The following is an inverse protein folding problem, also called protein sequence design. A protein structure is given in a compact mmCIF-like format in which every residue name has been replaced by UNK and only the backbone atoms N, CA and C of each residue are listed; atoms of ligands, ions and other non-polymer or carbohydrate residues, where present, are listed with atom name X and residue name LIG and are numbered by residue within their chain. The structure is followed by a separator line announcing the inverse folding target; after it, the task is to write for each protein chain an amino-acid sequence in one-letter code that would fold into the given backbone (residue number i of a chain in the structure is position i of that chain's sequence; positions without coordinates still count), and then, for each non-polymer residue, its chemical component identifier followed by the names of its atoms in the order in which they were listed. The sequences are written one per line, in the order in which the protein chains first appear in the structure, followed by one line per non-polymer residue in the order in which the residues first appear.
data_IF_248422851492
#
_entry.id   IF_248422851492
#
_cell.length_a   1.000
_cell.length_b   1.000
_cell.length_c   1.000
_cell.angle_alpha   90.00
_cell.angle_beta   90.00
_cell.angle_gamma   90.00
#
_symmetry.space_group_name_H-M   'P 1'
#
loop_
_entity.id
_entity.type
_entity.pdbx_description
1 polymer ?
#
# COMPACT_ATOMS: atom_id res chain seq x y z
N UNK A 1 21.08 3.60 8.51
CA UNK A 1 21.30 4.85 8.37
C UNK A 1 20.95 5.69 9.59
N UNK A 2 20.38 5.06 10.76
CA UNK A 2 20.09 5.91 12.03
C UNK A 2 21.49 6.15 12.68
N UNK A 3 21.78 7.80 12.97
CA UNK A 3 22.76 8.16 13.65
C UNK A 3 24.21 8.33 12.24
N UNK A 4 23.93 7.87 11.14
CA UNK A 4 25.30 7.67 10.14
C UNK A 4 24.76 8.90 8.61
N UNK A 5 23.88 9.34 8.79
CA UNK A 5 23.28 9.91 7.19
C UNK A 5 23.15 11.89 7.83
N UNK A 6 23.03 12.53 6.80
CA UNK A 6 22.30 14.01 7.29
C UNK A 6 20.80 13.89 7.60
N UNK A 7 20.41 14.72 8.24
CA UNK A 7 18.93 14.33 8.98
C UNK A 7 18.78 13.96 10.26
N UNK A 8 19.54 12.92 10.47
CA UNK A 8 19.55 12.06 12.08
C UNK A 8 20.78 11.63 12.68
N UNK A 9 21.76 12.71 12.78
CA UNK A 9 23.17 12.88 13.46
C UNK A 9 22.83 12.10 14.59
N UNK A 10 22.36 12.48 15.46
CA UNK A 10 22.12 11.82 16.54
C UNK A 10 21.64 10.48 17.05
N UNK A 11 20.77 10.11 15.79
CA UNK A 11 20.48 8.68 16.08
C UNK A 11 19.12 8.41 16.70
N UNK A 12 17.61 9.13 16.46
CA UNK A 12 16.65 8.65 17.24
C UNK A 12 16.06 7.97 17.24
N UNK A 13 15.39 7.22 18.03
CA UNK A 13 14.83 6.14 18.24
C UNK A 13 13.18 6.15 17.56
N UNK A 14 13.01 5.15 17.16
CA UNK A 14 11.41 4.70 15.87
C UNK A 14 10.50 4.46 17.20
N UNK A 15 10.97 3.44 18.04
CA UNK A 15 9.87 3.39 19.43
C UNK A 15 9.91 3.83 20.12
N UNK A 16 9.09 4.55 20.97
CA UNK A 16 8.67 5.01 22.40
C UNK A 16 10.40 5.56 22.78
N UNK A 17 10.74 6.21 22.50
CA UNK A 17 12.45 5.94 22.80
C UNK A 17 13.59 5.45 23.42
N UNK A 18 12.85 3.95 23.16
CA UNK A 18 13.68 2.97 23.72
C UNK A 18 13.99 2.27 22.65
N UNK A 19 14.09 1.88 20.93
CA UNK A 19 14.10 0.76 20.79
C UNK A 19 14.27 1.54 19.08
N UNK A 20 15.02 0.79 18.49
CA UNK A 20 15.11 0.90 16.92
C UNK A 20 14.56 -0.10 15.98
N UNK A 21 13.10 -0.23 16.21
CA UNK A 21 12.44 -1.36 15.39
C UNK A 21 11.85 -1.01 14.14
N UNK A 22 11.81 -0.16 13.61
CA UNK A 22 11.35 0.53 12.04
C UNK A 22 12.52 0.56 11.38
N UNK A 23 12.40 0.26 10.08
CA UNK A 23 13.69 0.18 9.31
C UNK A 23 13.29 0.31 7.94
N UNK A 24 13.93 1.19 6.78
CA UNK A 24 14.22 1.40 5.53
C UNK A 24 15.34 0.78 4.79
N UNK A 25 14.45 -0.26 4.07
CA UNK A 25 15.57 -1.45 3.25
C UNK A 25 15.71 -0.64 1.55
N UNK A 26 16.72 -0.56 1.19
CA UNK A 26 16.87 -0.42 -0.54
C UNK A 26 18.23 -1.33 -0.87
N UNK A 27 18.34 -0.97 -2.49
CA UNK A 27 19.57 -1.54 -2.83
C UNK A 27 20.87 -0.68 -2.77
N UNK A 28 21.53 -1.65 -2.41
CA UNK A 28 23.07 -0.70 -2.67
C UNK A 28 23.22 0.30 -3.41
N UNK A 29 22.61 0.44 -4.80
CA UNK A 29 22.67 1.38 -6.19
C UNK A 29 21.44 2.35 -5.52
N UNK A 30 20.71 2.42 -4.76
CA UNK A 30 19.76 3.13 -4.40
C UNK A 30 19.93 4.11 -3.40
N UNK A 31 21.18 3.65 -2.47
CA UNK A 31 21.31 4.36 -1.36
C UNK A 31 22.43 5.74 -1.41
N UNK A 32 23.15 5.74 -2.66
CA UNK A 32 23.77 7.08 -3.38
C UNK A 32 22.58 8.30 -3.91
N UNK A 33 21.31 7.72 -4.04
CA UNK A 33 20.06 8.88 -3.85
C UNK A 33 19.31 9.47 -2.85
N UNK A 34 19.72 8.72 -1.59
CA UNK A 34 19.45 9.33 -0.50
C UNK A 34 20.04 10.90 -0.21
N UNK A 35 19.29 11.81 0.16
CA UNK A 35 19.62 13.25 0.62
C UNK A 35 19.13 13.44 2.04
N UNK A 36 17.99 12.91 2.34
CA UNK A 36 17.52 13.17 3.77
C UNK A 36 17.06 11.62 4.25
N UNK A 37 17.57 11.56 5.63
CA UNK A 37 16.35 10.83 6.06
C UNK A 37 16.57 10.76 8.02
N UNK A 38 15.46 11.18 8.37
CA UNK A 38 15.06 11.41 9.48
C UNK A 38 13.97 10.85 10.31
N UNK A 39 14.44 10.47 11.72
CA UNK A 39 13.02 9.84 12.95
C UNK A 39 12.58 11.40 12.60
N UNK A 40 11.17 11.34 13.02
CA UNK A 40 10.08 12.78 13.06
C UNK A 40 9.78 12.29 14.38
N UNK A 41 9.00 13.29 14.96
CA UNK A 41 8.75 13.68 16.45
C UNK A 41 7.55 12.47 16.43
N UNK A 42 7.42 11.51 17.65
CA UNK A 42 6.10 11.32 17.61
C UNK A 42 5.21 12.05 17.40
N UNK A 43 3.87 11.13 16.99
CA UNK A 43 2.55 11.99 16.89
C UNK A 43 1.50 10.97 17.18
N UNK A 44 0.66 11.00 18.01
CA UNK A 44 -0.17 9.81 18.73
C UNK A 44 -1.72 9.63 17.77
N UNK A 45 -1.87 11.15 16.62
CA UNK A 45 -2.78 10.58 15.45
C UNK A 45 -2.18 9.27 14.41
N UNK A 46 -1.16 8.96 14.35
CA UNK A 46 -0.48 8.50 13.54
C UNK A 46 -0.25 6.75 14.32
N UNK A 47 0.65 6.79 15.69
CA UNK A 47 0.64 5.65 16.09
C UNK A 47 0.59 5.63 17.49
N UNK A 48 0.48 4.64 18.48
CA UNK A 48 0.40 4.49 19.88
C UNK A 48 1.95 4.19 20.67
N UNK A 49 3.26 3.86 19.54
CA UNK A 49 4.58 3.63 20.27
C UNK A 49 5.43 4.22 19.13
N UNK A 50 5.14 3.93 17.41
CA UNK A 50 6.02 4.15 17.23
C UNK A 50 6.22 5.82 16.42
N UNK A 51 7.12 5.92 15.60
CA UNK A 51 7.86 7.60 15.71
C UNK A 51 7.92 7.61 13.88
N UNK A 52 7.33 8.26 13.13
CA UNK A 52 7.51 8.26 11.53
C UNK A 52 8.66 8.39 11.37
N UNK A 53 9.43 7.84 10.14
CA UNK A 53 10.41 7.83 9.22
C UNK A 53 9.81 8.37 7.65
N UNK A 54 10.99 9.95 7.81
CA UNK A 54 10.93 10.52 6.54
C UNK A 54 12.06 10.43 6.02
N UNK A 55 12.04 10.20 4.73
CA UNK A 55 13.20 9.55 3.61
C UNK A 55 13.23 10.48 2.67
N UNK A 56 13.99 11.53 2.12
CA UNK A 56 14.24 12.23 0.65
C UNK A 56 15.28 11.28 0.11
N UNK A 57 14.41 11.24 -1.44
CA UNK A 57 15.53 10.68 -2.61
C UNK A 57 15.83 11.71 -3.52
N UNK A 58 17.18 11.94 -4.08
CA UNK A 58 17.14 12.87 -5.36
C UNK A 58 16.82 11.71 -6.40
N UNK A 59 15.75 12.03 -7.07
CA UNK A 59 16.07 11.56 -8.90
C UNK A 59 17.18 11.91 -9.53
N UNK A 60 17.81 10.88 -9.52
CA UNK A 60 19.03 11.27 -10.77
C UNK A 60 17.91 11.33 -12.15
N UNK A 61 17.64 12.45 -12.99
CA UNK A 61 17.59 12.41 -14.61
C UNK A 61 18.74 12.20 -14.80
N UNK A 62 18.98 11.07 -14.86
CA UNK A 62 19.73 10.11 -16.22
C UNK A 62 18.68 10.91 -17.08
N UNK A 63 19.68 11.78 -17.99
CA UNK A 63 18.82 11.95 -19.42
C UNK A 63 19.67 10.12 -20.22
N UNK A 64 18.97 9.47 -19.79
CA UNK A 64 18.79 8.33 -20.66
C UNK A 64 18.57 9.14 -21.84
N UNK A 65 19.35 9.30 -23.00
CA UNK A 65 18.87 9.55 -24.08
C UNK A 65 18.63 8.43 -24.93
N UNK A 66 17.52 7.87 -24.45
CA UNK A 66 16.48 7.29 -24.77
C UNK A 66 15.64 8.78 -25.05
N UNK A 67 15.67 8.70 -26.90
CA UNK A 67 14.84 10.15 -26.99
C UNK A 67 13.17 9.54 -27.14
N UNK A 68 12.80 10.19 -26.25
CA UNK A 68 11.56 10.39 -25.66
C UNK A 68 11.01 11.35 -26.90
N UNK A 69 10.63 10.55 -28.13
CA UNK A 69 9.39 10.93 -28.58
C UNK A 69 8.16 10.70 -27.70
N UNK A 70 7.88 12.15 -27.90
CA UNK A 70 6.06 11.91 -28.06
C UNK A 70 5.69 10.79 -27.79
N UNK A 71 4.74 10.09 -27.53
CA UNK A 71 3.41 9.57 -27.65
C UNK A 71 3.98 8.23 -28.37
N UNK A 72 4.79 7.09 -27.32
CA UNK A 72 4.29 6.27 -27.16
C UNK A 72 5.06 5.42 -25.75
N UNK A 73 3.80 5.58 -24.83
CA UNK A 73 3.76 4.68 -23.87
C UNK A 73 3.32 3.37 -24.64
N UNK A 74 3.50 2.39 -25.03
CA UNK A 74 3.62 1.30 -25.43
C UNK A 74 2.72 0.51 -24.17
N UNK A 75 1.15 0.93 -24.69
CA UNK A 75 0.58 0.14 -23.51
C UNK A 75 1.14 -1.31 -23.54
N UNK A 76 2.32 -1.24 -22.21
CA UNK A 76 2.58 -2.68 -22.01
C UNK A 76 1.45 -2.95 -20.98
N UNK A 77 0.69 -4.37 -21.60
CA UNK A 77 -0.32 -4.98 -21.88
C UNK A 77 -0.07 -5.40 -20.39
N UNK A 78 -0.46 -5.32 -19.51
CA UNK A 78 -0.36 -5.35 -17.68
C UNK A 78 -1.33 -7.44 -18.03
N UNK A 79 -0.73 -8.08 -17.61
CA UNK A 79 -1.16 -9.36 -17.52
C UNK A 79 -2.10 -9.55 -16.19
N UNK A 80 -3.49 -9.81 -16.34
CA UNK A 80 -4.01 -11.13 -15.30
C UNK A 80 -2.90 -11.60 -14.26
N UNK A 81 -3.52 -11.57 -12.86
CA UNK A 81 -2.48 -11.88 -11.73
C UNK A 81 -2.76 -13.62 -12.53
N UNK A 82 -1.59 -14.67 -11.54
CA UNK A 82 -1.14 -16.30 -11.88
C UNK A 82 -2.24 -16.70 -10.90
N UNK A 83 -3.35 -18.04 -11.63
CA UNK A 83 -3.99 -18.46 -10.92
C UNK A 83 -3.47 -20.10 -11.00
N UNK A 84 -3.39 -20.88 -9.81
CA UNK A 84 -2.99 -22.21 -9.86
C UNK A 84 -3.37 -23.30 -10.94
N UNK A 85 -5.04 -22.78 -11.31
CA UNK A 85 -6.20 -23.91 -11.49
C UNK A 85 -5.63 -23.25 -13.44
N UNK A 86 -5.32 -22.31 -13.99
CA UNK A 86 -4.70 -21.99 -15.13
C UNK A 86 -3.48 -22.34 -15.15
N UNK A 87 -2.43 -23.14 -14.62
CA UNK A 87 -1.28 -23.88 -14.85
C UNK A 87 -0.85 -24.42 -15.62
N UNK A 88 -1.87 -25.05 -16.25
CA UNK A 88 -1.71 -26.77 -16.93
C UNK A 88 -2.19 -25.96 -18.30
N UNK A 89 -3.10 -25.01 -18.58
CA UNK A 89 -3.44 -24.00 -19.96
C UNK A 89 -2.12 -22.97 -20.39
N UNK A 90 -1.28 -22.35 -19.19
CA UNK A 90 0.00 -21.92 -19.55
C UNK A 90 1.02 -22.93 -20.11
N UNK A 91 1.74 -23.89 -19.92
CA UNK A 91 1.80 -24.93 -20.61
C UNK A 91 1.63 -25.27 -22.03
N UNK A 92 0.39 -25.24 -22.29
CA UNK A 92 -0.24 -25.67 -23.64
C UNK A 92 -0.28 -24.15 -24.10
N UNK A 93 0.00 -22.89 -24.02
CA UNK A 93 0.02 -21.99 -24.31
C UNK A 93 1.70 -21.63 -24.23
N UNK A 94 2.52 -22.03 -24.31
CA UNK A 94 3.90 -22.06 -24.22
C UNK A 94 4.22 -22.54 -25.93
N UNK A 95 5.09 -21.56 -26.78
CA UNK A 95 5.26 -21.73 -27.71
C UNK A 95 6.71 -21.98 -27.82
N UNK A 96 6.53 -23.67 -28.26
CA UNK A 96 7.87 -24.96 -27.83
C UNK A 96 8.74 -24.72 -29.27
N UNK A 97 8.47 -24.53 -30.60
CA UNK A 97 9.22 -23.92 -31.72
C UNK A 97 9.73 -22.71 -31.40
N UNK A 98 9.43 -21.44 -30.44
CA UNK A 98 10.07 -20.36 -30.24
C UNK A 98 11.37 -21.62 -29.26
N UNK A 99 10.93 -21.07 -27.98
CA UNK A 99 11.98 -22.11 -27.16
C UNK A 99 13.33 -22.85 -28.44
N UNK A 100 12.56 -23.41 -29.20
CA UNK A 100 14.14 -24.38 -29.80
C UNK A 100 14.61 -23.52 -30.57
N UNK A 101 13.82 -22.38 -30.96
CA UNK A 101 14.99 -21.64 -32.07
C UNK A 101 16.09 -20.30 -31.36
N UNK A 102 15.31 -20.56 -29.75
CA UNK A 102 16.09 -19.73 -28.92
C UNK A 102 17.48 -20.69 -28.27
N UNK A 103 17.06 -22.09 -28.14
CA UNK A 103 18.04 -22.78 -27.47
C UNK A 103 19.25 -23.30 -28.96
N UNK A 104 18.73 -23.10 -30.26
CA UNK A 104 18.98 -23.38 -31.22
C UNK A 104 20.32 -21.90 -31.62
N UNK A 105 19.62 -20.86 -31.53
CA UNK A 105 20.43 -19.94 -30.82
C UNK A 105 21.76 -19.76 -29.99
N UNK A 106 21.35 -20.25 -28.83
CA UNK A 106 22.22 -20.33 -28.27
C UNK A 106 23.45 -21.09 -28.03
N UNK A 107 22.96 -22.14 -28.61
CA UNK A 107 23.86 -23.81 -28.96
C UNK A 107 24.99 -23.02 -30.47
N UNK A 108 24.12 -22.31 -31.41
CA UNK A 108 25.20 -21.56 -32.26
C UNK A 108 25.95 -20.44 -31.96
N UNK A 109 26.05 -19.78 -31.03
CA UNK A 109 26.64 -18.43 -30.58
C UNK A 109 27.84 -18.96 -30.09
N UNK A 110 29.17 -18.64 -30.91
CA UNK A 110 30.13 -18.60 -30.52
C UNK A 110 30.72 -17.09 -29.23
N UNK A 111 30.44 -16.27 -29.81
CA UNK A 111 31.00 -15.01 -29.88
C UNK A 111 29.75 -14.39 -28.70
N UNK A 112 30.10 -14.51 -27.00
CA UNK A 112 28.94 -14.10 -26.15
C UNK A 112 29.50 -12.49 -25.80
N UNK A 113 28.68 -11.58 -25.93
CA UNK A 113 28.69 -10.28 -26.38
C UNK A 113 27.34 -9.93 -25.30
N UNK A 114 27.16 -8.61 -24.22
CA UNK A 114 26.53 -8.22 -23.75
C UNK A 114 25.11 -7.85 -24.37
N UNK A 115 24.96 -7.61 -25.71
CA UNK A 115 24.47 -6.84 -26.50
C UNK A 115 23.63 -8.58 -26.97
N UNK A 116 24.33 -9.84 -27.22
CA UNK A 116 23.74 -11.26 -28.02
C UNK A 116 22.97 -11.61 -26.41
N UNK A 117 23.74 -11.12 -25.19
CA UNK A 117 22.57 -11.43 -23.54
C UNK A 117 21.41 -10.75 -23.90
N UNK A 118 21.34 -9.67 -23.80
CA UNK A 118 19.94 -8.99 -23.47
C UNK A 118 19.15 -9.40 -24.56
N UNK A 119 19.03 -9.42 -26.09
CA UNK A 119 18.30 -10.10 -27.00
C UNK A 119 18.27 -11.53 -26.44
N UNK A 120 18.61 -12.74 -25.97
CA UNK A 120 18.15 -13.60 -25.69
C UNK A 120 17.37 -13.31 -24.81
N UNK A 121 18.02 -12.72 -23.87
CA UNK A 121 17.05 -12.33 -22.38
C UNK A 121 15.48 -11.79 -23.11
N UNK A 122 15.21 -10.93 -24.04
CA UNK A 122 14.18 -10.30 -24.63
C UNK A 122 13.67 -10.92 -25.44
N UNK A 123 13.64 -11.96 -26.16
CA UNK A 123 12.97 -13.14 -26.58
C UNK A 123 12.52 -14.10 -25.96
N UNK A 124 13.24 -14.65 -24.50
CA UNK A 124 12.68 -15.27 -23.23
C UNK A 124 11.45 -14.64 -22.96
N UNK A 125 11.51 -13.74 -22.43
CA UNK A 125 10.56 -12.64 -21.92
C UNK A 125 9.34 -12.61 -22.62
N UNK A 126 9.64 -12.30 -24.20
CA UNK A 126 8.48 -12.43 -24.81
C UNK A 126 7.71 -13.84 -25.20
N UNK A 127 8.39 -14.22 -25.36
CA UNK A 127 7.76 -16.21 -25.07
C UNK A 127 6.95 -16.23 -23.77
N UNK A 128 7.71 -15.96 -22.25
CA UNK A 128 6.78 -15.82 -21.50
C UNK A 128 5.64 -15.06 -21.47
N UNK A 129 5.67 -13.55 -22.06
CA UNK A 129 4.64 -12.50 -21.71
C UNK A 129 3.59 -13.13 -22.89
N UNK A 130 3.69 -13.43 -24.25
CA UNK A 130 2.78 -13.82 -25.37
C UNK A 130 1.90 -14.74 -24.58
N UNK A 131 2.58 -16.00 -23.67
CA UNK A 131 2.03 -17.33 -22.90
C UNK A 131 1.50 -16.91 -22.13
N UNK A 132 1.89 -16.04 -21.19
CA UNK A 132 0.90 -15.73 -19.80
C UNK A 132 -0.43 -14.35 -20.42
N UNK A 133 -0.16 -13.92 -21.54
CA UNK A 133 -1.12 -12.92 -22.21
C UNK A 133 -2.37 -13.78 -22.60
N UNK A 134 -1.68 -14.99 -23.32
CA UNK A 134 -2.66 -15.61 -23.93
C UNK A 134 -3.48 -16.80 -22.73
N UNK A 135 -3.10 -17.20 -21.80
CA UNK A 135 -3.36 -17.77 -20.67
C UNK A 135 -4.28 -16.50 -19.55
N UNK A 136 -3.88 -15.68 -19.27
CA UNK A 136 -4.76 -15.13 -18.49
C UNK A 136 -5.36 -14.01 -18.63
N UNK A 137 -4.80 -13.05 -19.75
CA UNK A 137 -5.70 -12.39 -20.41
C UNK A 137 -4.72 -10.94 -19.89
N UNK A 138 -4.91 -9.98 -21.07
CA UNK A 138 -4.75 -8.54 -20.67
C UNK A 138 -5.48 -7.68 -19.66
N UNK A 139 -5.35 -6.96 -18.84
CA UNK A 139 -6.08 -6.09 -18.11
C UNK A 139 -6.29 -4.92 -19.14
N UNK A 140 -7.37 -4.79 -19.17
CA UNK A 140 -7.76 -3.67 -19.82
C UNK A 140 -7.53 -2.44 -18.87
N UNK A 141 -7.36 -1.39 -19.06
CA UNK A 141 -6.81 -0.16 -18.78
C UNK A 141 -7.78 0.16 -17.90
N UNK A 142 -9.16 -0.19 -17.40
CA UNK A 142 -10.28 0.88 -17.05
C UNK A 142 -10.06 2.01 -16.71
N UNK A 143 -10.30 3.14 -16.87
CA UNK A 143 -9.38 4.73 -17.07
C UNK A 143 -10.25 4.36 -15.27
N UNK A 144 -9.48 5.20 -14.43
CA UNK A 144 -9.16 5.60 -13.19
C UNK A 144 -10.49 6.47 -12.49
N UNK A 145 -11.53 5.65 -12.65
CA UNK A 145 -12.59 6.48 -12.40
C UNK A 145 -12.55 7.15 -10.21
N UNK A 146 -12.08 8.21 -10.82
CA UNK A 146 -11.81 8.45 -9.10
C UNK A 146 -12.48 8.47 -8.01
N UNK A 147 -12.29 7.57 -7.22
CA UNK A 147 -12.88 7.56 -6.04
C UNK A 147 -13.61 8.62 -5.56
N UNK A 148 -14.51 8.91 -5.49
CA UNK A 148 -14.35 10.59 -4.71
C UNK A 148 -14.19 10.54 -3.77
N UNK A 149 -13.67 10.34 -3.09
CA UNK A 149 -13.26 10.33 -1.39
C UNK A 149 -14.49 10.43 -0.61
N UNK A 150 -15.22 9.22 -0.34
CA UNK A 150 -16.58 9.49 0.31
C UNK A 150 -16.14 9.99 1.91
N UNK A 151 -16.98 11.09 1.53
CA UNK A 151 -16.81 11.62 2.61
C UNK A 151 -16.80 10.87 3.81
N UNK A 152 -16.05 10.82 5.10
CA UNK A 152 -16.43 9.88 6.26
C UNK A 152 -17.56 10.66 7.05
N UNK A 153 -18.51 9.91 7.31
CA UNK A 153 -19.93 10.59 7.47
C UNK A 153 -19.88 11.30 9.58
N UNK A 154 -18.60 10.79 10.03
CA UNK A 154 -18.29 11.03 11.46
C UNK A 154 -17.40 12.14 11.55
N UNK A 155 -16.72 12.61 10.18
CA UNK A 155 -15.99 13.52 9.96
C UNK A 155 -16.71 14.86 10.10
N UNK A 156 -16.85 15.33 11.12
CA UNK A 156 -17.63 16.72 11.80
C UNK A 156 -17.03 18.12 11.41
N UNK A 157 -17.22 19.16 11.34
CA UNK A 157 -16.98 20.27 11.40
C UNK A 157 -15.98 20.51 13.11
N UNK A 158 -16.41 19.98 14.09
CA UNK A 158 -15.66 20.17 14.94
C UNK A 158 -13.86 19.85 14.78
N UNK A 159 -14.51 18.35 13.92
CA UNK A 159 -13.19 17.64 12.94
C UNK A 159 -12.43 18.54 12.34
N UNK A 160 -13.08 19.28 11.51
CA UNK A 160 -12.42 20.14 10.58
C UNK A 160 -11.08 21.06 11.52
N UNK A 161 -12.11 21.74 12.19
CA UNK A 161 -12.04 22.99 13.08
C UNK A 161 -10.50 22.60 14.12
N UNK A 162 -10.45 21.84 14.88
CA UNK A 162 -9.22 20.81 15.20
C UNK A 162 -8.16 20.34 14.57
N UNK A 163 -8.58 20.22 13.02
CA UNK A 163 -7.12 19.92 12.28
C UNK A 163 -6.86 20.82 11.81
N UNK A 164 -7.70 21.91 11.57
CA UNK A 164 -7.44 23.30 10.98
C UNK A 164 -6.06 24.39 12.00
N UNK A 165 -6.69 24.14 13.18
CA UNK A 165 -5.82 24.84 14.38
C UNK A 165 -4.14 23.63 14.70
N UNK A 166 -4.38 22.65 14.49
CA UNK A 166 -3.42 21.93 14.82
C UNK A 166 -2.06 21.66 13.15
N UNK A 167 -2.78 21.70 12.42
CA UNK A 167 -2.27 22.23 11.27
C UNK A 167 -1.54 23.90 11.19
N UNK A 168 -2.23 24.91 11.41
CA UNK A 168 -1.88 26.00 11.66
C UNK A 168 -0.65 26.26 12.61
N UNK A 169 -0.69 25.07 13.75
CA UNK A 169 0.52 25.21 15.25
C UNK A 169 1.95 24.45 14.15
N UNK A 170 1.86 23.48 13.66
CA UNK A 170 2.77 23.00 13.10
C UNK A 170 3.32 23.17 11.97
N UNK A 171 2.97 24.00 10.97
CA UNK A 171 3.50 25.09 10.17
C UNK A 171 4.42 25.83 10.63
N UNK A 172 4.05 26.62 11.54
CA UNK A 172 4.97 27.79 12.24
C UNK A 172 6.44 27.06 12.52
N UNK A 173 7.38 27.97 12.26
CA UNK A 173 8.55 27.66 12.12
C UNK A 173 9.25 27.22 13.94
N UNK A 174 8.44 27.90 14.64
CA UNK A 174 9.22 28.16 16.23
C UNK A 174 9.12 26.86 16.70
N UNK A 175 10.77 26.96 17.10
CA UNK A 175 11.17 25.27 17.62
C UNK A 175 11.12 25.46 19.11
N UNK A 176 10.86 26.70 19.73
CA UNK A 176 11.03 26.49 21.25
C UNK A 176 9.74 25.46 21.96
N UNK A 177 10.47 25.53 23.16
CA UNK A 177 10.12 23.83 23.92
C UNK A 177 8.49 24.67 24.52
N UNK A 178 8.18 25.89 24.63
CA UNK A 178 6.72 26.21 24.80
C UNK A 178 5.76 26.31 23.63
N UNK A 179 6.49 26.16 22.08
CA UNK A 179 5.94 25.71 21.17
C UNK A 179 5.75 24.43 20.78
N UNK A 180 6.46 23.66 20.96
CA UNK A 180 6.46 22.45 21.06
C UNK A 180 5.08 21.71 22.27
N UNK A 181 5.38 22.38 23.49
CA UNK A 181 3.95 21.50 23.95
C UNK A 181 2.39 21.91 23.65
N UNK A 182 2.22 23.44 23.24
CA UNK A 182 1.15 23.88 22.12
C UNK A 182 0.79 22.85 20.80
N UNK A 183 1.53 22.46 20.21
CA UNK A 183 1.28 21.81 18.99
C UNK A 183 1.01 20.16 19.86
N UNK A 184 1.76 19.86 20.79
CA UNK A 184 1.50 18.43 21.19
C UNK A 184 0.04 18.84 21.85
N UNK A 185 -0.49 19.46 22.56
CA UNK A 185 -1.62 19.94 23.63
C UNK A 185 -2.61 20.10 21.97
N UNK A 186 -2.77 20.61 20.63
CA UNK A 186 -3.28 21.24 19.32
C UNK A 186 -3.63 19.61 18.98
N UNK A 187 -2.34 18.82 18.92
CA UNK A 187 -2.45 17.59 18.68
C UNK A 187 -3.33 16.66 19.49
N UNK A 188 -3.22 16.11 20.79
CA UNK A 188 -4.12 15.40 21.27
C UNK A 188 -5.65 16.16 21.50
N UNK A 189 -5.90 17.13 21.60
CA UNK A 189 -7.10 17.84 21.50
C UNK A 189 -8.18 17.58 19.73
N UNK A 190 -7.46 17.61 18.43
CA UNK A 190 -7.52 17.11 17.41
C UNK A 190 -7.76 15.12 17.47
N UNK A 191 -6.96 14.71 18.27
CA UNK A 191 -7.61 13.25 18.01
C UNK A 191 -8.60 13.24 19.01
N UNK A 192 -8.36 13.62 20.02
CA UNK A 192 -9.74 13.33 20.80
C UNK A 192 -10.95 13.79 20.81
N UNK A 193 -11.29 15.23 19.59
CA UNK A 193 -12.60 15.22 18.95
C UNK A 193 -12.34 14.57 17.90
N UNK A 194 -11.52 14.13 16.92
CA UNK A 194 -12.36 12.64 16.13
C UNK A 194 -12.60 11.39 16.74
N UNK A 195 -11.71 10.54 17.80
CA UNK A 195 -12.20 10.25 18.49
C UNK A 195 -13.94 9.92 19.57
N UNK A 196 -14.21 11.40 19.89
CA UNK A 196 -15.44 11.91 20.37
C UNK A 196 -16.40 11.15 18.97
N UNK A 197 -16.48 12.43 17.96
CA UNK A 197 -16.97 12.16 16.84
C UNK A 197 -16.96 10.58 16.36
N UNK A 198 -16.25 9.54 16.04
CA UNK A 198 -16.25 8.59 15.63
C UNK A 198 -16.90 7.72 16.81
N UNK A 199 -16.81 8.00 18.38
CA UNK A 199 -17.74 6.76 18.85
C UNK A 199 -19.05 7.22 19.08
N UNK A 200 -19.55 8.61 18.88
CA UNK A 200 -20.96 9.46 18.52
C UNK A 200 -21.43 8.71 17.57
N UNK A 201 -20.73 9.03 16.23
CA UNK A 201 -21.26 7.96 15.01
C UNK A 201 -21.62 6.36 15.18
N UNK A 202 -20.79 5.92 15.82
CA UNK A 202 -20.78 4.42 15.85
C UNK A 202 -21.77 3.97 16.71
N UNK A 203 -22.09 4.96 18.22
CA UNK A 203 -23.43 5.05 18.94
C UNK A 203 -24.44 5.15 18.37
N UNK A 204 -24.57 5.85 17.37
CA UNK A 204 -25.94 6.26 16.74
C UNK A 204 -26.27 5.77 15.79
N UNK A 205 -25.14 5.37 15.48
CA UNK A 205 -25.00 4.28 13.90
C UNK A 205 -25.68 2.97 13.81
N UNK A 206 -25.44 2.46 15.77
CA UNK A 206 -26.00 1.45 16.29
C UNK A 206 -27.20 1.34 16.58
N UNK A 207 -28.07 2.70 17.53
CA UNK A 207 -29.22 2.30 17.72
C UNK A 207 -29.69 2.78 16.67
N UNK A 208 -29.73 3.39 15.14
CA UNK A 208 -30.36 3.59 14.09
C UNK A 208 -30.68 2.11 13.75
N UNK A 209 -29.41 1.20 13.62
CA UNK A 209 -29.93 -0.27 13.31
C UNK A 209 -30.44 -1.19 14.02
N UNK A 210 -30.74 -0.78 15.63
CA UNK A 210 -31.27 -1.10 16.57
C UNK A 210 -33.38 -1.08 16.32
N UNK A 211 -33.22 0.08 16.03
CA UNK A 211 -34.29 0.68 15.25
C UNK A 211 -34.80 -0.01 14.00
N UNK A 212 -34.12 0.16 12.96
CA UNK A 212 -34.38 -0.46 11.75
C UNK A 212 -34.71 -1.81 11.62
N UNK A 213 -33.88 -2.58 12.50
CA UNK A 213 -34.41 -4.24 12.97
C UNK A 213 -35.54 -4.22 13.32
N UNK A 214 -36.49 -3.48 14.26
CA UNK A 214 -37.52 -3.78 14.18
C UNK A 214 -38.56 -3.16 13.34
N UNK A 215 -38.32 -1.75 12.62
CA UNK A 215 -39.20 -1.07 11.84
C UNK A 215 -39.16 -1.45 10.72
N UNK A 216 -37.78 -1.17 9.81
CA UNK A 216 -37.61 -2.12 8.28
C UNK A 216 -36.35 -2.80 8.08
N UNK A 217 -36.81 -4.03 7.98
CA UNK A 217 -36.01 -5.15 7.55
C UNK A 217 -35.33 -4.80 6.49
N UNK A 218 -35.93 -4.00 5.36
CA UNK A 218 -35.23 -3.97 4.11
C UNK A 218 -34.06 -3.07 4.36
N UNK A 219 -34.30 -2.02 4.53
CA UNK A 219 -33.38 -0.97 5.02
C UNK A 219 -32.33 -1.37 5.58
N UNK A 220 -32.72 -2.39 7.06
CA UNK A 220 -31.49 -3.11 7.92
C UNK A 220 -31.04 -3.42 6.78
N UNK A 221 -31.47 -4.67 6.43
CA UNK A 221 -30.30 -5.18 5.12
C UNK A 221 -29.39 -4.75 4.25
N UNK A 222 -30.33 -3.60 3.56
CA UNK A 222 -29.46 -2.39 2.60
C UNK A 222 -28.39 -1.87 3.38
N UNK A 223 -28.16 -1.22 4.57
CA UNK A 223 -27.45 -0.59 5.28
C UNK A 223 -26.17 -1.49 5.78
N UNK A 224 -26.70 -2.64 6.09
CA UNK A 224 -25.32 -3.96 6.67
C UNK A 224 -24.96 -4.45 5.21
N UNK A 225 -25.29 -4.63 3.97
CA UNK A 225 -24.83 -5.25 2.69
C UNK A 225 -24.18 -3.85 2.16
N UNK A 226 -24.46 -2.66 2.19
CA UNK A 226 -23.69 -1.45 1.78
C UNK A 226 -22.07 -1.62 2.23
N UNK A 227 -21.79 -1.95 3.48
CA UNK A 227 -20.08 -1.60 4.56
C UNK A 227 -19.87 -3.18 3.71
N UNK A 228 -20.15 -4.52 3.10
CA UNK A 228 -19.16 -5.81 2.60
C UNK A 228 -18.13 -4.74 1.51
N UNK A 229 -17.04 -4.29 1.93
CA UNK A 229 -15.88 -4.48 1.27
C UNK A 229 -14.86 -5.35 1.06
N UNK A 230 -15.61 -6.75 1.65
CA UNK A 230 -14.31 -7.50 1.91
C UNK A 230 -15.57 -8.74 1.46
N UNK A 231 -15.11 -9.25 0.41
CA UNK A 231 -15.76 -10.70 -0.01
C UNK A 231 -15.85 -11.58 1.62
N UNK A 232 -17.31 -12.03 2.29
CA UNK A 232 -17.33 -12.68 3.26
C UNK A 232 -16.53 -13.60 3.17
N UNK A 233 -15.57 -14.27 3.97
CA UNK A 233 -14.94 -15.45 3.67
C UNK A 233 -15.64 -16.40 3.67
N UNK A 234 -16.14 -17.68 2.38
CA UNK A 234 -16.92 -18.58 2.70
C UNK A 234 -16.17 -19.57 3.51
N UNK A 235 -17.41 -19.01 4.57
CA UNK A 235 -17.59 -20.32 6.20
C UNK A 235 -18.32 -21.72 5.63
N UNK A 236 -17.52 -22.54 5.30
CA UNK A 236 -17.62 -23.75 5.07
C UNK A 236 -18.62 -24.30 6.27
N UNK A 237 -19.73 -24.51 6.58
CA UNK A 237 -20.52 -24.72 7.36
C UNK A 237 -20.35 -26.14 8.09
N UNK A 238 -19.66 -26.95 6.80
CA UNK A 238 -19.09 -28.58 7.37
C UNK A 238 -17.85 -28.97 8.20
N UNK A 239 -17.08 -27.86 7.99
CA UNK A 239 -16.18 -27.59 8.80
C UNK A 239 -16.49 -27.03 10.29
N UNK A 240 -17.16 -26.41 10.47
CA UNK A 240 -17.70 -25.64 11.40
C UNK A 240 -18.48 -26.68 12.50
N UNK A 241 -19.41 -27.67 11.81
CA UNK A 241 -19.53 -28.77 12.48
C UNK A 241 -18.77 -29.92 12.93
N UNK A 242 -17.67 -29.72 12.46
CA UNK A 242 -16.30 -30.62 12.92
C UNK A 242 -15.95 -30.77 13.66
N UNK A 243 -15.59 -29.18 13.94
CA UNK A 243 -14.61 -28.35 14.98
C UNK A 243 -15.27 -28.39 16.44
N UNK A 244 -16.37 -28.73 16.99
CA UNK A 244 -16.79 -28.65 18.12
C UNK A 244 -16.30 -29.30 19.40
N UNK A 245 -15.28 -30.20 19.11
CA UNK A 245 -14.07 -30.30 20.17
C UNK A 245 -12.65 -29.86 20.17
N UNK A 246 -13.64 -28.22 21.06
CA UNK A 246 -12.19 -27.44 22.03
C UNK A 246 -11.50 -26.62 20.93
N UNK A 247 -12.15 -25.32 20.90
CA UNK A 247 -11.38 -24.32 20.47
C UNK A 247 -11.53 -22.75 21.54
N UNK A 248 -10.22 -22.65 22.22
CA UNK A 248 -9.82 -21.13 23.19
C UNK A 248 -9.93 -20.10 22.05
N UNK A 249 -10.57 -18.98 21.66
CA UNK A 249 -10.04 -18.13 21.38
C UNK A 249 -9.67 -16.64 21.67
N UNK A 250 -8.17 -16.64 21.53
CA UNK A 250 -7.64 -15.62 22.32
C UNK A 250 -7.81 -14.45 21.39
N UNK A 251 -8.02 -13.30 21.71
CA UNK A 251 -8.04 -12.19 21.11
C UNK A 251 -7.07 -11.55 21.50
N UNK A 252 -5.94 -10.72 20.90
CA UNK A 252 -4.95 -10.04 21.18
C UNK A 252 -5.20 -8.79 20.98
N UNK A 253 -5.51 -7.79 22.08
CA UNK A 253 -5.50 -6.64 21.25
C UNK A 253 -3.90 -5.62 20.91
#
# INVERSE_FOLDING_TARGET
MNGRTLGDIDGKFTCRNSSVVDYCLCSAELIQNFTDFKVLDFSSLYSDVHSPIEISLKQTDQEVSTKCSDDTRTNEQKINNWTNEKSYKFLECLNLTEIENINSEIDGTTVVTQETVDMIISKIGKVLINSAGNTFGFKVSAGKKSEHRKNKPWFDHDCKAARSEFRKMKRNKNKSPFHRALVSDAEKRYKNTMNKAHKKYRSDFRKKMDDLKQKDAKEFWRLLNENKSTAQPKIDFDKLREDNSSVKMVYCI
#
